data_IF_937414276669
#
_entry.id   IF_937414276669
#
_cell.length_a   1.000
_cell.length_b   1.000
_cell.length_c   1.000
_cell.angle_alpha   90.00
_cell.angle_beta   90.00
_cell.angle_gamma   90.00
#
_symmetry.space_group_name_H-M   'P 1'
#
loop_
_entity.id
_entity.type
_entity.pdbx_description
1 polymer ?
#
# COMPACT_ATOMS: atom_id res chain seq x y z
N UNK A 1 -0.39 10.05 -12.50
CA UNK A 1 0.59 9.79 -12.92
C UNK A 1 0.97 8.47 -13.81
N UNK A 2 2.18 8.21 -14.22
CA UNK A 2 2.62 7.06 -15.18
C UNK A 2 3.84 6.68 -13.65
N UNK A 3 3.60 5.14 -13.38
CA UNK A 3 5.18 4.99 -12.57
C UNK A 3 5.33 3.68 -13.37
N UNK A 4 6.81 3.14 -12.76
CA UNK A 4 6.77 1.37 -13.00
C UNK A 4 6.89 1.19 -11.56
N UNK A 5 6.29 -0.19 -11.91
CA UNK A 5 5.94 -1.24 -10.78
C UNK A 5 6.24 -2.51 -11.28
N UNK A 6 6.80 -3.56 -10.45
CA UNK A 6 6.34 -4.63 -10.37
C UNK A 6 5.24 -5.48 -10.51
N UNK A 7 4.34 -6.27 -11.16
CA UNK A 7 3.13 -6.55 -11.17
C UNK A 7 3.03 -7.71 -10.95
N UNK A 8 2.28 -8.18 -10.18
CA UNK A 8 1.31 -9.99 -9.98
C UNK A 8 0.19 -10.20 -10.87
N UNK A 9 1.00 -10.15 -12.16
CA UNK A 9 -0.20 -10.78 -13.07
C UNK A 9 -1.48 -11.62 -12.93
N UNK A 10 -1.15 -12.57 -11.94
CA UNK A 10 -1.26 -13.72 -11.87
C UNK A 10 -0.48 -14.91 -10.87
N UNK A 11 -1.26 -16.01 -9.90
CA UNK A 11 -0.86 -16.48 -9.19
C UNK A 11 0.39 -17.37 -9.57
N UNK A 12 1.88 -17.60 -9.40
CA UNK A 12 2.72 -18.86 -10.18
C UNK A 12 3.59 -18.30 -10.84
N UNK A 13 3.25 -17.07 -11.22
CA UNK A 13 3.85 -16.21 -12.55
C UNK A 13 4.91 -15.28 -12.27
N UNK A 14 6.02 -15.20 -12.91
CA UNK A 14 7.10 -14.01 -12.75
C UNK A 14 6.50 -12.93 -12.75
N UNK A 15 7.08 -11.90 -11.77
CA UNK A 15 6.23 -10.66 -11.73
C UNK A 15 6.78 -9.78 -12.75
N UNK A 16 5.84 -8.85 -13.84
CA UNK A 16 6.21 -8.49 -15.08
C UNK A 16 6.34 -6.84 -14.70
N UNK A 17 7.50 -6.43 -14.86
CA UNK A 17 7.82 -4.65 -14.75
C UNK A 17 7.42 -3.83 -15.76
N UNK A 18 6.15 -3.21 -15.85
CA UNK A 18 5.66 -2.48 -16.39
C UNK A 18 5.48 -1.06 -15.67
N UNK A 19 5.24 -0.04 -16.87
CA UNK A 19 4.43 1.16 -16.28
C UNK A 19 2.97 0.84 -16.39
N UNK A 20 2.56 1.75 -15.51
CA UNK A 20 0.92 1.76 -14.54
C UNK A 20 0.54 3.23 -14.27
N UNK A 21 -1.07 3.25 -14.60
CA UNK A 21 -1.19 4.42 -13.92
C UNK A 21 -1.44 4.55 -12.20
N UNK A 22 -0.95 5.34 -11.55
CA UNK A 22 -0.72 6.19 -10.78
C UNK A 22 -1.49 7.58 -9.88
N UNK A 23 -3.32 6.85 -9.04
CA UNK A 23 -3.89 8.50 -9.27
C UNK A 23 -3.19 8.78 -7.72
N UNK A 24 -3.10 10.57 -8.00
CA UNK A 24 -2.85 11.15 -6.65
C UNK A 24 -3.04 10.96 -5.45
N UNK A 25 -3.40 11.03 -4.40
CA UNK A 25 -3.92 10.99 -3.04
C UNK A 25 -5.36 11.71 -2.70
N UNK A 26 -6.51 10.90 -2.22
CA UNK A 26 -6.93 11.67 -1.89
C UNK A 26 -7.20 12.09 -0.66
N UNK A 27 -8.28 12.88 0.04
CA UNK A 27 -8.68 12.88 1.60
C UNK A 27 -7.54 11.64 2.34
N UNK A 28 -7.12 12.40 3.54
CA UNK A 28 -6.27 11.05 4.08
C UNK A 28 -5.54 10.51 3.63
N UNK A 29 -4.76 11.01 2.43
CA UNK A 29 -3.90 9.64 2.13
C UNK A 29 -2.97 10.18 1.55
N UNK A 30 -1.33 9.61 0.98
CA UNK A 30 -0.44 9.81 1.30
C UNK A 30 0.16 9.42 -0.12
N UNK A 31 1.16 10.34 -0.74
CA UNK A 31 1.57 9.25 -1.94
C UNK A 31 3.25 9.96 -1.46
N UNK A 32 3.71 8.37 -1.50
CA UNK A 32 5.11 8.32 -1.47
C UNK A 32 5.84 7.85 -2.55
N UNK A 33 7.14 8.29 -3.18
CA UNK A 33 8.09 7.98 -3.77
C UNK A 33 9.07 6.50 -2.66
N UNK A 34 9.27 5.56 -3.31
CA UNK A 34 9.60 4.61 -2.97
C UNK A 34 10.91 4.23 -3.36
N UNK A 35 12.02 4.11 -1.84
CA UNK A 35 13.06 4.58 -2.80
C UNK A 35 13.96 3.09 -2.51
N UNK A 36 13.18 2.26 -1.35
CA UNK A 36 13.93 0.74 -1.26
C UNK A 36 12.86 -0.02 -0.81
N UNK A 37 12.95 -0.99 -1.40
CA UNK A 37 11.96 -2.26 -0.39
C UNK A 37 13.02 -3.94 -0.37
N UNK A 38 12.02 -4.15 0.59
CA UNK A 38 13.16 -5.71 1.06
C UNK A 38 11.87 -6.69 -0.21
N UNK A 39 12.28 -7.76 -0.14
CA UNK A 39 11.57 -9.37 -0.88
C UNK A 39 10.87 -9.74 0.72
N UNK A 40 9.98 -10.08 0.86
CA UNK A 40 9.65 -10.90 2.02
C UNK A 40 8.94 -12.11 1.73
N UNK A 41 9.09 -13.24 2.35
CA UNK A 41 8.39 -14.45 2.19
C UNK A 41 6.80 -14.43 1.99
N UNK A 42 6.25 -13.54 2.96
CA UNK A 42 4.90 -13.04 2.65
C UNK A 42 4.38 -12.99 1.38
N UNK A 43 5.10 -12.00 0.51
CA UNK A 43 5.02 -11.74 -0.59
C UNK A 43 5.00 -12.25 -1.38
N UNK A 44 5.91 -13.41 -1.79
CA UNK A 44 5.97 -14.84 -2.31
C UNK A 44 4.91 -15.82 -2.12
N UNK A 45 4.49 -15.78 -0.69
CA UNK A 45 3.56 -16.73 -0.24
C UNK A 45 2.65 -16.33 -1.10
N UNK A 46 1.94 -15.19 -1.01
CA UNK A 46 0.87 -14.95 -1.91
C UNK A 46 1.26 -15.43 -3.52
N UNK A 47 2.21 -14.10 -3.78
CA UNK A 47 2.63 -14.44 -5.53
C UNK A 47 2.48 -16.09 -5.88
N UNK A 48 2.48 -17.10 -4.84
CA UNK A 48 2.61 -18.55 -5.45
C UNK A 48 1.54 -18.91 -5.69
N UNK A 49 0.10 -18.33 -5.05
CA UNK A 49 -1.56 -18.75 -5.03
C UNK A 49 -1.15 -19.39 -3.95
N UNK A 50 -0.71 -19.92 -3.32
CA UNK A 50 -0.89 -20.70 -1.67
C UNK A 50 -1.33 -20.15 -0.39
N UNK A 51 -1.82 -18.66 -0.77
CA UNK A 51 -2.61 -17.69 -0.06
C UNK A 51 -4.04 -17.82 -0.55
N UNK A 52 -4.84 -17.84 0.23
CA UNK A 52 -6.25 -18.22 0.17
C UNK A 52 -6.95 -16.89 -0.03
N UNK A 53 -6.26 -15.82 0.43
CA UNK A 53 -6.74 -14.36 0.55
C UNK A 53 -5.79 -13.65 -0.96
N UNK A 54 -4.79 -14.41 -1.45
CA UNK A 54 -4.41 -13.99 -2.23
C UNK A 54 -5.27 -13.46 -3.73
N UNK A 55 -5.12 -12.16 -4.43
CA UNK A 55 -6.27 -11.40 -5.12
C UNK A 55 -4.97 -11.26 -6.10
N UNK A 56 -5.63 -11.38 -7.58
CA UNK A 56 -4.08 -10.33 -8.82
C UNK A 56 -5.30 -9.94 -9.42
N UNK A 57 -4.97 -9.13 -10.29
CA UNK A 57 -4.00 -8.66 -10.65
C UNK A 57 -3.38 -7.54 -9.56
N UNK A 58 -2.17 -7.93 -8.96
CA UNK A 58 -1.55 -6.98 -7.92
C UNK A 58 -0.45 -6.15 -7.76
N UNK A 59 0.06 -5.43 -7.04
CA UNK A 59 1.23 -4.45 -6.92
C UNK A 59 1.66 -5.47 -5.37
N UNK A 60 2.42 -5.87 -5.66
CA UNK A 60 2.89 -6.87 -4.15
C UNK A 60 4.01 -5.94 -3.14
N UNK A 61 4.32 -6.45 -1.98
CA UNK A 61 5.58 -5.45 -1.40
C UNK A 61 4.90 -4.73 -0.33
N UNK A 62 5.43 -4.97 1.13
CA UNK A 62 5.14 -4.18 2.18
C UNK A 62 6.00 -4.00 3.26
N UNK A 63 7.17 -4.30 2.52
CA UNK A 63 8.44 -3.71 3.15
C UNK A 63 9.20 -2.61 2.54
N UNK A 64 8.76 -1.25 2.75
CA UNK A 64 9.48 -0.47 2.25
C UNK A 64 9.72 0.63 2.60
N UNK A 65 10.72 1.72 2.24
CA UNK A 65 10.97 2.75 2.67
C UNK A 65 10.93 3.85 1.84
N UNK A 66 10.39 5.03 2.05
CA UNK A 66 10.46 6.36 0.66
C UNK A 66 10.09 7.56 1.40
N UNK A 67 10.48 8.43 0.54
CA UNK A 67 9.74 10.12 0.44
C UNK A 67 8.86 10.46 0.45
N UNK A 68 8.14 11.27 1.06
CA UNK A 68 6.66 11.69 0.76
C UNK A 68 6.88 12.48 -0.52
N UNK A 69 5.82 12.61 -1.37
CA UNK A 69 6.01 13.59 -3.01
C UNK A 69 4.67 14.59 -2.80
N UNK A 70 3.36 14.01 -1.86
CA UNK A 70 2.42 14.61 -1.98
C UNK A 70 1.27 14.29 -1.02
N UNK A 71 0.46 14.94 -0.76
CA UNK A 71 -0.26 14.71 0.83
C UNK A 71 -1.46 14.88 0.18
N UNK A 72 -3.08 13.94 0.28
CA UNK A 72 -4.31 14.36 0.06
C UNK A 72 -4.46 15.65 1.42
N UNK A 73 -5.91 15.74 1.26
CA UNK A 73 -6.85 16.90 2.15
C UNK A 73 -7.18 16.00 3.42
N UNK A 74 -6.40 17.11 4.26
CA UNK A 74 -6.69 16.56 6.20
C UNK A 74 -5.33 15.82 6.15
N UNK A 75 -4.79 15.55 5.85
CA UNK A 75 -3.38 14.98 6.31
C UNK A 75 -2.60 16.15 7.03
N UNK A 76 -2.05 15.53 8.18
CA UNK A 76 -1.51 16.48 9.18
C UNK A 76 -0.59 15.76 9.80
N UNK A 77 0.29 14.35 10.11
CA UNK A 77 1.32 13.76 10.70
C UNK A 77 2.13 13.63 9.68
N UNK A 78 2.51 13.83 8.57
CA UNK A 78 3.50 13.73 7.58
C UNK A 78 3.34 15.12 6.28
N UNK A 79 4.21 15.21 5.88
CA UNK A 79 4.39 16.52 4.70
C UNK A 79 5.56 15.94 3.53
N UNK A 80 5.59 16.22 2.28
CA UNK A 80 6.11 16.45 1.42
C UNK A 80 7.52 16.98 1.84
N UNK A 81 8.68 15.69 1.36
CA UNK A 81 9.70 15.63 1.68
C UNK A 81 10.23 14.75 3.20
N UNK A 82 9.12 14.33 3.82
CA UNK A 82 9.91 13.40 5.02
C UNK A 82 9.58 12.40 4.59
N UNK A 83 10.58 11.59 5.32
CA UNK A 83 11.30 9.97 5.04
C UNK A 83 10.19 9.34 5.92
N UNK A 84 10.12 8.32 5.30
CA UNK A 84 9.01 7.43 5.79
C UNK A 84 8.49 6.05 5.53
N UNK A 85 8.28 5.02 6.23
CA UNK A 85 7.96 3.70 6.23
C UNK A 85 6.40 3.31 6.40
N UNK A 86 5.94 2.65 4.83
CA UNK A 86 4.54 2.20 5.08
C UNK A 86 4.59 1.32 6.47
N UNK A 87 3.23 1.25 6.76
CA UNK A 87 3.10 0.11 7.96
C UNK A 87 1.33 -0.72 7.07
N UNK A 88 2.06 -1.73 7.04
CA UNK A 88 0.83 -2.83 6.66
C UNK A 88 -0.41 -3.13 8.07
N UNK A 89 0.13 -2.68 8.99
CA UNK A 89 -0.61 -2.55 10.29
C UNK A 89 -0.68 -1.36 10.74
N UNK A 90 -1.54 -0.12 10.31
CA UNK A 90 -1.54 1.12 10.47
C UNK A 90 -1.92 1.66 12.04
N UNK A 91 -1.90 2.28 12.27
CA UNK A 91 -1.96 3.64 14.02
C UNK A 91 -3.09 4.29 13.78
N UNK A 92 -4.57 4.06 13.86
CA UNK A 92 -5.41 5.10 13.35
C UNK A 92 -5.41 5.45 14.88
N UNK A 93 -5.10 5.83 15.94
CA UNK A 93 -5.13 5.74 17.22
C UNK A 93 -6.60 6.41 17.79
N UNK A 94 -7.59 5.64 17.23
CA UNK A 94 -9.18 5.85 18.08
C UNK A 94 -9.96 4.49 18.03
N UNK A 95 -9.55 3.70 17.40
CA UNK A 95 -10.14 2.21 17.40
C UNK A 95 -9.75 1.64 18.80
N UNK A 96 -10.95 0.94 19.31
CA UNK A 96 -10.11 0.40 20.54
C UNK A 96 -9.33 -0.75 20.61
N UNK A 97 -8.83 -1.34 19.75
CA UNK A 97 -7.61 -1.89 19.59
C UNK A 97 -6.45 -1.18 19.72
N UNK A 98 -6.45 0.40 19.23
CA UNK A 98 -4.93 1.00 19.29
C UNK A 98 -5.09 2.10 20.49
N UNK A 99 -6.36 1.79 21.35
CA UNK A 99 -6.33 2.47 22.86
C UNK A 99 -6.43 1.37 23.52
N UNK A 100 -6.02 0.28 23.44
CA UNK A 100 -6.24 -0.91 24.00
C UNK A 100 -4.83 -0.92 25.27
N UNK A 101 -3.30 -0.81 25.29
CA UNK A 101 -2.41 -0.62 25.26
C UNK A 101 -2.13 -2.64 25.36
N UNK A 102 -3.25 -3.42 24.99
CA UNK A 102 -2.69 -4.46 24.77
C UNK A 102 -2.13 -5.44 23.65
N UNK A 103 -2.72 -4.66 22.26
CA UNK A 103 -2.65 -5.06 21.55
C UNK A 103 -2.13 -3.83 20.11
N UNK A 104 -1.34 -4.20 19.10
CA UNK A 104 -1.27 -3.29 17.94
C UNK A 104 -1.82 -3.32 16.90
N UNK A 105 -2.82 -4.21 16.84
CA UNK A 105 -3.55 -5.04 15.53
C UNK A 105 -5.23 -3.58 15.45
N UNK A 106 -4.54 -2.55 14.62
CA UNK A 106 -5.56 -1.74 13.99
C UNK A 106 -7.05 -2.34 13.58
N UNK A 107 -8.15 -2.03 13.86
CA UNK A 107 -8.89 -2.24 12.72
C UNK A 107 -9.34 -1.29 11.98
N UNK A 108 -9.24 -0.37 11.92
CA UNK A 108 -9.88 0.73 10.98
C UNK A 108 -10.35 1.01 9.78
N UNK A 109 -8.94 -0.06 9.00
CA UNK A 109 -9.05 -0.42 7.22
C UNK A 109 -9.09 -1.83 6.82
N UNK A 110 -9.39 -2.58 8.15
CA UNK A 110 -8.70 -4.06 7.47
C UNK A 110 -9.82 -4.47 6.75
N UNK A 111 -10.99 -4.54 6.29
CA UNK A 111 -12.22 -4.77 6.11
C UNK A 111 -11.90 -4.17 4.03
N UNK A 112 -10.83 -3.07 4.02
CA UNK A 112 -11.01 -2.65 2.23
C UNK A 112 -9.49 -2.98 1.99
N UNK A 113 -8.72 -3.37 3.72
CA UNK A 113 -6.82 -3.59 3.16
C UNK A 113 -7.17 -4.89 2.07
N UNK A 114 -7.94 -5.80 3.58
CA UNK A 114 -7.75 -7.56 2.94
C UNK A 114 -8.79 -7.61 1.58
N UNK A 115 -9.23 -6.47 1.04
CA UNK A 115 -9.77 -6.69 -0.09
C UNK A 115 -8.92 -6.15 -1.77
N UNK A 116 -7.48 -5.55 -0.72
CA UNK A 116 -6.92 -4.98 -2.23
C UNK A 116 -7.45 -3.54 -2.33
N UNK A 117 -7.75 -2.81 -1.70
CA UNK A 117 -8.61 -1.73 -1.90
C UNK A 117 -8.32 -0.55 -0.52
N UNK A 118 -8.08 1.23 -1.27
CA UNK A 118 -8.13 2.08 -0.08
C UNK A 118 -9.11 2.10 1.05
N UNK A 119 -9.27 2.69 1.87
CA UNK A 119 -10.36 3.23 2.56
C UNK A 119 -11.56 3.40 2.09
N UNK A 120 -11.58 4.16 0.59
CA UNK A 120 -12.60 4.45 0.19
C UNK A 120 -13.14 3.25 -0.87
N UNK A 121 -12.74 2.10 -0.85
CA UNK A 121 -13.35 0.92 -1.75
C UNK A 121 -12.52 0.71 -3.15
N UNK A 122 -11.26 2.54 -3.50
CA UNK A 122 -11.12 1.76 -4.70
C UNK A 122 -9.65 1.56 -4.58
N UNK A 123 -8.74 1.71 -5.55
CA UNK A 123 -7.72 1.79 -6.36
C UNK A 123 -7.22 2.52 -6.77
N UNK A 124 -6.10 2.77 -5.95
CA UNK A 124 -5.06 4.13 -7.18
C UNK A 124 -4.47 3.41 -8.16
N UNK A 125 -4.00 2.18 -8.27
CA UNK A 125 -3.51 1.52 -9.55
C UNK A 125 -4.76 1.00 -11.10
N UNK A 126 -3.73 1.21 -11.73
CA UNK A 126 -4.42 0.74 -13.33
C UNK A 126 -3.65 0.30 -14.37
N UNK A 127 -3.74 -0.16 -15.39
CA UNK A 127 -3.31 -0.39 -16.32
C UNK A 127 -3.98 -0.24 -17.71
N UNK A 128 -3.82 0.31 -18.69
CA UNK A 128 -5.27 0.65 -19.65
C UNK A 128 -6.84 0.38 -19.35
N UNK A 129 -6.53 1.20 -18.28
CA UNK A 129 -8.24 1.37 -17.65
C UNK A 129 -8.58 -0.01 -16.70
N UNK A 130 -7.65 -0.59 -16.91
CA UNK A 130 -8.10 -2.35 -15.09
C UNK A 130 -7.46 -1.77 -14.37
N UNK A 131 -8.24 -2.16 -13.19
CA UNK A 131 -7.67 -1.64 -11.65
C UNK A 131 -6.54 -2.53 -11.35
N UNK A 132 -5.84 -2.88 -10.98
CA UNK A 132 -4.73 -3.37 -10.04
C UNK A 132 -4.95 -2.88 -8.73
N UNK A 133 -4.97 -4.47 -8.04
CA UNK A 133 -5.10 -4.06 -6.62
C UNK A 133 -4.10 -3.98 -6.04
N UNK A 134 -4.27 -3.18 -4.79
CA UNK A 134 -3.60 -2.34 -3.30
C UNK A 134 -2.87 -4.15 -2.82
N UNK A 135 -1.99 -4.31 -2.39
CA UNK A 135 -1.25 -5.19 -1.54
C UNK A 135 -1.32 -5.07 0.37
N UNK A 136 -1.61 -5.02 1.06
CA UNK A 136 -1.03 -4.96 2.29
C UNK A 136 -1.08 -3.72 3.08
N UNK A 137 -1.69 -2.91 1.70
CA UNK A 137 -2.22 -1.33 2.08
C UNK A 137 -1.00 -0.80 1.86
N UNK A 138 -0.06 -1.43 0.69
CA UNK A 138 1.49 -0.67 1.53
C UNK A 138 2.00 -0.82 -0.66
N UNK A 139 1.73 -1.77 -0.99
CA UNK A 139 2.11 -1.91 -2.45
C UNK A 139 3.73 -1.49 -3.27
N UNK A 140 4.54 -1.85 -2.33
CA UNK A 140 6.21 -1.61 -2.13
C UNK A 140 6.74 -1.95 -3.65
N UNK A 141 5.99 -2.79 -4.31
CA UNK A 141 7.01 -3.09 -5.41
C UNK A 141 6.77 -2.18 -6.79
N UNK A 142 6.68 -0.52 -6.09
CA UNK A 142 5.91 0.48 -7.49
C UNK A 142 7.23 1.83 -6.93
N UNK A 143 7.44 1.95 -7.89
CA UNK A 143 8.15 3.31 -7.42
C UNK A 143 7.86 4.54 -7.17
N UNK A 144 6.38 4.54 -7.05
CA UNK A 144 5.34 5.31 -6.14
C UNK A 144 3.96 4.52 -5.19
N UNK A 145 3.49 5.17 -4.48
CA UNK A 145 2.84 4.15 -4.37
C UNK A 145 1.80 5.52 -2.86
N UNK A 146 0.54 5.23 -3.11
CA UNK A 146 -0.57 5.81 -2.47
C UNK A 146 -0.84 5.03 -1.03
N UNK A 147 -1.26 5.29 0.45
CA UNK A 147 -1.08 4.83 1.40
C UNK A 147 -2.43 5.90 2.00
N UNK A 148 -2.98 5.11 2.87
CA UNK A 148 -4.21 6.18 4.03
C UNK A 148 -2.87 6.57 4.88
N UNK A 149 -2.66 7.90 5.65
CA UNK A 149 -1.90 8.53 6.54
C UNK A 149 -1.64 7.72 7.58
N UNK A 150 -2.64 6.98 8.14
CA UNK A 150 -2.80 5.88 9.23
C UNK A 150 -1.75 5.12 9.18
N UNK A 151 -1.25 4.59 7.72
CA UNK A 151 -0.21 3.63 7.25
C UNK A 151 0.94 3.99 6.89
N UNK A 152 1.08 4.84 7.22
CA UNK A 152 2.84 6.09 7.06
C UNK A 152 3.43 6.37 8.39
N UNK A 153 4.05 6.10 8.52
CA UNK A 153 5.11 6.39 9.38
C UNK A 153 6.34 7.12 9.31
N UNK A 154 6.45 8.74 9.55
CA UNK A 154 7.43 9.36 9.40
C UNK A 154 9.01 8.90 10.59
N UNK A 155 10.17 8.87 10.03
CA UNK A 155 11.43 8.68 10.45
C UNK A 155 12.22 9.49 10.13
#
# INVERSE_FOLDING_TARGET
>A
MKTRAAVAVGAGKPLEIMEVDLEGPRDGEVLIEVKATGICHTDEFTLSGADPEGIFPAILGHEGAGIVVDVGKGVTSVRKGDHVIPLYTPECRQCPSCLSRKTNLCTAIRATQGQGLMPDGTSRFSVGGEKLFHYMGCSTFSNFTVLPEIAVAKV
#
